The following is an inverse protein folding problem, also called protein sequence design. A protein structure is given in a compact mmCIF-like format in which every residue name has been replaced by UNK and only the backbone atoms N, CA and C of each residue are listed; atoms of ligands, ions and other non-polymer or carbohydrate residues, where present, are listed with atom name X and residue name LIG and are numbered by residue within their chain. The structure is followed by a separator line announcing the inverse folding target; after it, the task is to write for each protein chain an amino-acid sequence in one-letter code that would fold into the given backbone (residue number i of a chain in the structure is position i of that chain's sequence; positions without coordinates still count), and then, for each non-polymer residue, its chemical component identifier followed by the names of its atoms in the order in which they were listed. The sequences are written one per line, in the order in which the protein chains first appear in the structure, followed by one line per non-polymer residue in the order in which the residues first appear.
data_IF_644254822975
#
_entry.id   IF_644254822975
#
_cell.length_a   1.000
_cell.length_b   1.000
_cell.length_c   1.000
_cell.angle_alpha   90.00
_cell.angle_beta   90.00
_cell.angle_gamma   90.00
#
_symmetry.space_group_name_H-M   'P 1'
#
loop_
_entity.id
_entity.type
_entity.pdbx_description
1 polymer ?
#
# COMPACT_ATOMS: atom_id res chain seq x y z
N UNK A 1 2.96 -13.09 -9.32
CA UNK A 1 3.95 -12.39 -10.06
C UNK A 1 5.49 -12.99 -10.28
N UNK A 2 6.66 -12.32 -10.48
CA UNK A 2 8.10 -13.38 -9.74
C UNK A 2 7.68 -12.42 -8.54
N UNK A 3 8.51 -12.49 -7.59
CA UNK A 3 8.80 -12.49 -5.96
C UNK A 3 9.89 -10.94 -6.49
N UNK A 4 9.73 -10.06 -5.74
CA UNK A 4 10.23 -8.81 -5.77
C UNK A 4 11.80 -9.16 -4.80
N UNK A 5 12.07 -10.03 -4.22
CA UNK A 5 13.35 -10.40 -3.52
C UNK A 5 13.62 -11.70 -4.02
N UNK A 6 13.28 -11.89 -5.08
CA UNK A 6 14.22 -13.12 -5.84
C UNK A 6 14.30 -14.07 -4.57
N UNK A 7 13.39 -14.55 -3.92
CA UNK A 7 13.31 -15.86 -2.91
C UNK A 7 15.13 -15.51 -2.05
N UNK A 8 15.66 -14.17 -2.07
CA UNK A 8 16.73 -14.24 -1.22
C UNK A 8 15.89 -14.04 0.52
N UNK A 9 16.94 -14.50 0.99
CA UNK A 9 16.84 -14.41 2.51
C UNK A 9 17.65 -13.33 3.25
N UNK A 10 17.51 -12.75 4.11
CA UNK A 10 17.96 -11.86 4.99
C UNK A 10 19.09 -13.01 6.37
N UNK A 11 19.52 -12.14 6.76
CA UNK A 11 20.44 -12.60 7.55
C UNK A 11 20.09 -13.38 9.48
N UNK A 12 19.22 -13.38 8.81
CA UNK A 12 18.20 -14.45 9.86
C UNK A 12 17.64 -15.49 9.57
N UNK A 13 18.08 -15.58 8.27
CA UNK A 13 17.56 -17.23 7.24
C UNK A 13 16.34 -17.23 7.01
N UNK A 14 15.49 -16.20 7.41
CA UNK A 14 14.36 -16.27 6.66
C UNK A 14 14.01 -15.03 5.37
N UNK A 15 12.83 -15.16 4.61
CA UNK A 15 12.90 -14.66 3.51
C UNK A 15 12.63 -12.88 3.62
N UNK A 16 13.11 -12.12 2.46
CA UNK A 16 13.68 -10.87 2.88
C UNK A 16 12.05 -9.85 3.36
N UNK A 17 11.34 -10.34 2.48
CA UNK A 17 9.65 -10.07 2.09
C UNK A 17 8.79 -11.17 1.77
N UNK A 18 8.90 -11.83 1.38
CA UNK A 18 8.21 -13.19 0.77
C UNK A 18 7.46 -13.10 -0.40
N UNK A 19 6.80 -14.01 -1.16
CA UNK A 19 6.26 -13.79 -2.06
C UNK A 19 5.19 -13.09 -2.70
N UNK A 20 4.57 -12.26 -1.55
CA UNK A 20 3.27 -11.55 -1.55
C UNK A 20 3.56 -10.22 -2.38
N UNK A 21 4.80 -9.95 -2.47
CA UNK A 21 5.23 -8.64 -3.09
C UNK A 21 5.63 -9.42 -3.70
N UNK A 22 5.72 -8.54 -5.26
CA UNK A 22 6.22 -9.11 -6.58
C UNK A 22 6.29 -7.87 -7.29
N UNK A 23 6.90 -8.22 -8.88
CA UNK A 23 7.63 -7.18 -9.41
C UNK A 23 6.24 -6.39 -10.06
N UNK A 24 5.68 -7.44 -10.54
CA UNK A 24 4.51 -6.75 -11.75
C UNK A 24 3.82 -5.84 -10.69
N UNK A 25 3.13 -6.43 -9.16
CA UNK A 25 2.44 -5.57 -7.95
C UNK A 25 3.14 -4.30 -8.04
N UNK A 26 4.44 -4.62 -7.86
CA UNK A 26 4.70 -3.34 -7.51
C UNK A 26 5.17 -2.08 -8.53
N UNK A 27 5.20 -2.83 -10.09
CA UNK A 27 5.27 -1.82 -10.77
C UNK A 27 3.35 -1.43 -10.93
N UNK A 28 2.86 -2.18 -11.29
CA UNK A 28 1.41 -2.22 -11.17
C UNK A 28 0.75 -0.93 -9.93
N UNK A 29 1.41 -0.82 -8.78
CA UNK A 29 0.88 0.09 -7.51
C UNK A 29 1.12 1.35 -8.05
N UNK A 30 2.71 1.40 -8.57
CA UNK A 30 3.31 2.63 -8.90
C UNK A 30 2.36 3.31 -10.46
N UNK A 31 2.22 2.60 -11.24
CA UNK A 31 1.48 3.04 -12.16
C UNK A 31 0.33 3.51 -12.17
N UNK A 32 -0.49 2.94 -11.49
CA UNK A 32 -2.02 3.15 -11.02
C UNK A 32 -2.69 4.39 -9.92
N UNK A 33 -0.98 4.80 -9.49
CA UNK A 33 -0.97 5.67 -8.42
C UNK A 33 -0.85 6.92 -9.20
N UNK A 34 -0.13 6.67 -10.49
CA UNK A 34 0.23 7.72 -11.20
C UNK A 34 -0.92 8.12 -11.81
N UNK A 35 -1.68 7.09 -12.54
CA UNK A 35 -2.92 7.73 -13.45
C UNK A 35 -4.37 7.73 -12.67
N UNK A 36 -4.23 7.96 -11.37
CA UNK A 36 -4.89 8.05 -10.04
C UNK A 36 -5.09 9.57 -10.41
N UNK A 37 -3.36 9.54 -9.85
CA UNK A 37 -3.52 11.56 -9.56
C UNK A 37 -3.68 12.24 -10.74
N UNK A 38 -3.57 11.59 -12.11
CA UNK A 38 -4.02 12.34 -13.54
C UNK A 38 -5.51 12.49 -13.35
N UNK A 39 -5.84 11.94 -13.02
CA UNK A 39 -7.34 11.89 -13.32
C UNK A 39 -8.24 12.84 -12.48
N UNK A 40 -7.04 12.82 -10.95
CA UNK A 40 -7.63 13.36 -9.90
C UNK A 40 -7.74 15.23 -10.57
N UNK A 41 -6.42 15.37 -11.06
CA UNK A 41 -6.03 16.78 -11.63
C UNK A 41 -6.96 17.06 -12.63
N UNK A 42 -7.90 16.52 -13.58
CA UNK A 42 -9.28 16.59 -13.91
C UNK A 42 -10.15 17.31 -13.16
N UNK A 43 -10.41 17.30 -11.51
CA UNK A 43 -10.91 17.76 -10.69
C UNK A 43 -10.66 18.50 -9.49
N UNK A 44 -9.11 18.90 -9.84
CA UNK A 44 -8.77 20.03 -8.54
C UNK A 44 -7.42 21.05 -9.75
N UNK A 45 -7.19 21.88 -9.15
CA UNK A 45 -6.20 23.37 -9.50
C UNK A 45 -4.82 22.14 -9.50
N UNK A 46 -4.57 21.23 -9.51
CA UNK A 46 -3.20 20.89 -9.94
C UNK A 46 -2.65 20.57 -11.49
N UNK A 47 -2.18 21.10 -11.52
CA UNK A 47 -1.22 21.21 -12.59
C UNK A 47 -1.00 19.46 -13.20
N UNK A 48 -0.61 19.25 -14.68
CA UNK A 48 -0.74 18.00 -14.84
C UNK A 48 0.99 17.42 -14.22
N UNK A 49 1.61 18.36 -14.40
CA UNK A 49 3.20 18.14 -13.76
C UNK A 49 3.73 17.89 -12.37
N UNK A 50 2.68 18.53 -11.43
CA UNK A 50 2.50 18.35 -10.20
C UNK A 50 1.71 16.95 -10.00
N UNK A 51 0.89 16.86 -10.83
CA UNK A 51 -0.19 14.98 -10.73
C UNK A 51 0.86 14.08 -11.32
N UNK A 52 1.63 14.10 -12.14
CA UNK A 52 2.36 13.20 -12.34
C UNK A 52 3.14 12.75 -10.98
N UNK A 53 4.34 13.72 -10.88
CA UNK A 53 5.10 13.52 -9.71
C UNK A 53 4.26 13.13 -8.11
N UNK A 54 3.42 13.75 -7.79
CA UNK A 54 2.43 13.70 -6.71
C UNK A 54 1.98 11.95 -6.76
N UNK A 55 1.53 11.46 -7.53
CA UNK A 55 1.28 10.15 -8.08
C UNK A 55 2.27 8.98 -8.43
N UNK A 56 3.31 9.70 -8.49
CA UNK A 56 4.54 8.85 -8.54
C UNK A 56 4.78 8.64 -7.24
N UNK A 57 5.14 9.65 -6.15
CA UNK A 57 5.60 9.66 -4.91
C UNK A 57 4.49 9.01 -3.91
N UNK A 58 3.28 9.16 -4.01
CA UNK A 58 2.40 8.30 -3.54
C UNK A 58 2.38 7.02 -3.87
N UNK A 59 2.13 6.14 -5.09
CA UNK A 59 2.54 5.01 -5.47
C UNK A 59 3.55 4.50 -4.99
N UNK A 60 5.20 5.18 -4.96
CA UNK A 60 5.85 4.47 -4.84
C UNK A 60 6.04 4.62 -3.03
N UNK A 61 5.10 5.63 -2.65
CA UNK A 61 5.18 5.23 -1.02
C UNK A 61 4.61 4.55 -0.50
N UNK A 62 2.97 4.22 -1.26
CA UNK A 62 2.36 2.73 -0.89
C UNK A 62 3.18 1.62 -1.05
N UNK A 63 4.13 1.74 -2.11
CA UNK A 63 4.34 0.32 -2.38
C UNK A 63 5.46 -0.02 -1.14
N UNK A 64 6.35 0.68 -0.95
CA UNK A 64 7.28 1.17 0.00
C UNK A 64 6.80 0.51 1.20
N UNK A 65 5.58 1.13 1.83
CA UNK A 65 4.95 0.95 2.85
C UNK A 65 4.74 -0.72 3.41
N UNK A 66 3.97 -1.39 2.17
CA UNK A 66 4.00 -2.45 2.15
C UNK A 66 5.36 -3.20 1.82
N UNK A 67 6.04 -2.89 1.73
CA UNK A 67 7.51 -3.69 1.92
C UNK A 67 7.91 -3.46 2.78
N UNK A 68 7.69 -2.50 4.04
CA UNK A 68 8.29 -2.19 5.08
C UNK A 68 7.81 -3.47 6.31
N UNK A 69 6.07 -3.39 5.96
CA UNK A 69 5.41 -4.05 6.49
C UNK A 69 5.57 -5.68 6.56
N UNK A 70 6.21 -6.15 5.52
CA UNK A 70 6.17 -7.00 5.33
C UNK A 70 7.58 -7.83 5.68
N UNK A 71 8.34 -6.79 5.25
CA UNK A 71 9.87 -7.01 6.21
C UNK A 71 9.70 -7.24 7.70
N UNK A 72 9.23 -6.60 8.15
CA UNK A 72 8.74 -6.56 9.58
C UNK A 72 7.51 -7.90 10.05
N UNK A 73 7.17 -8.21 9.29
CA UNK A 73 6.01 -9.55 8.93
C UNK A 73 7.21 -10.73 9.52
N UNK A 74 8.05 -11.12 8.97
CA UNK A 74 9.03 -11.98 8.30
C UNK A 74 10.07 -11.77 9.35
N UNK A 75 10.13 -10.70 10.08
CA UNK A 75 11.09 -10.69 11.47
C UNK A 75 10.72 -11.03 12.39
N UNK A 76 8.68 -11.14 12.67
CA UNK A 76 8.50 -11.31 13.74
C UNK A 76 7.96 -13.19 13.40
N UNK A 77 8.39 -13.80 13.00
CA UNK A 77 7.83 -15.04 12.36
C UNK A 77 6.39 -15.23 11.79
N UNK A 78 5.88 -14.18 11.57
CA UNK A 78 4.29 -14.06 10.50
C UNK A 78 4.66 -14.79 9.18
N UNK A 79 4.41 -15.82 8.84
CA UNK A 79 4.14 -16.49 7.34
C UNK A 79 3.41 -15.55 6.66
N UNK A 80 3.81 -15.75 5.42
CA UNK A 80 3.15 -15.01 4.48
C UNK A 80 1.39 -15.43 4.53
N UNK A 81 0.33 -14.12 4.61
CA UNK A 81 -0.62 -14.18 4.59
C UNK A 81 -1.50 -14.05 6.19
N UNK A 82 -0.30 -14.45 6.77
CA UNK A 82 -1.42 -14.44 8.10
C UNK A 82 -1.10 -12.69 8.59
N UNK A 83 -2.44 -12.31 9.09
CA UNK A 83 -2.63 -11.38 9.57
C UNK A 83 -1.54 -10.25 10.45
N UNK A 84 -1.65 -9.18 9.91
CA UNK A 84 -0.91 -8.02 11.09
C UNK A 84 -1.81 -7.24 11.29
N UNK A 85 -3.05 -7.00 11.92
CA UNK A 85 -4.14 -6.23 12.33
C UNK A 85 -3.39 -4.89 12.40
N UNK A 86 -4.45 -3.90 12.07
CA UNK A 86 -4.06 -2.22 11.90
C UNK A 86 -3.14 -1.87 11.08
N UNK A 87 -1.78 -2.68 10.97
CA UNK A 87 -0.73 -2.30 10.69
C UNK A 87 -0.95 -2.68 8.77
N UNK A 88 -1.22 -3.50 8.30
CA UNK A 88 -1.70 -3.88 6.98
C UNK A 88 -2.86 -3.47 6.32
N UNK A 89 -3.86 -2.30 6.91
CA UNK A 89 -4.81 -1.64 6.63
C UNK A 89 -3.97 -0.04 6.28
N UNK A 90 -3.02 0.08 7.22
CA UNK A 90 -2.75 1.19 7.52
C UNK A 90 -0.62 1.65 6.55
N UNK A 91 -0.06 0.82 6.56
CA UNK A 91 1.19 0.43 6.07
C UNK A 91 1.20 1.25 4.59
N UNK A 92 0.67 1.18 3.94
CA UNK A 92 0.82 2.03 2.07
C UNK A 92 0.21 3.60 2.30
N UNK A 93 -0.76 3.56 3.52
CA UNK A 93 -1.52 4.96 3.84
C UNK A 93 0.45 5.72 4.18
N UNK A 94 0.68 5.43 5.26
CA UNK A 94 2.00 5.75 5.86
C UNK A 94 3.02 6.50 4.82
N UNK A 95 3.62 5.00 3.98
CA UNK A 95 4.46 5.40 3.23
C UNK A 95 4.13 6.37 2.19
N UNK A 96 2.88 6.14 2.00
CA UNK A 96 2.13 7.72 0.62
C UNK A 96 2.03 9.09 1.19
N UNK A 97 1.94 8.99 2.47
CA UNK A 97 1.44 10.37 3.22
C UNK A 97 2.81 10.78 3.17
N UNK A 98 4.25 9.69 3.82
CA UNK A 98 5.52 10.37 3.97
C UNK A 98 6.45 11.02 2.68
N UNK A 99 6.08 9.82 1.59
CA UNK A 99 6.95 10.26 0.67
C UNK A 99 6.18 11.25 -0.15
N UNK A 100 4.84 11.64 -0.20
CA UNK A 100 4.20 12.72 -0.76
C UNK A 100 4.45 14.19 0.04
N UNK A 101 4.61 14.11 1.21
CA UNK A 101 4.81 15.17 2.01
C UNK A 101 5.68 16.34 1.55
N UNK A 102 6.74 16.20 0.80
CA UNK A 102 7.04 17.17 0.21
C UNK A 102 6.41 17.97 -0.69
N UNK A 103 5.26 17.35 -0.93
CA UNK A 103 4.24 18.23 -2.25
C UNK A 103 2.95 18.52 -1.74
N UNK A 104 2.65 17.54 -0.67
CA UNK A 104 1.10 16.93 -0.27
C UNK A 104 1.12 17.47 1.05
N UNK A 105 0.81 19.12 1.42
CA UNK A 105 0.42 19.25 2.62
C UNK A 105 -1.22 19.01 3.22
N UNK A 106 -1.35 17.90 3.82
CA UNK A 106 -2.69 17.59 4.42
C UNK A 106 -2.61 17.88 5.65
N UNK A 107 -4.42 18.60 6.07
CA UNK A 107 -4.59 18.73 7.86
C UNK A 107 -4.43 17.55 8.20
N UNK A 108 -4.78 17.96 9.62
CA UNK A 108 -4.47 16.78 10.67
C UNK A 108 -5.72 15.93 10.57
N UNK A 109 -6.89 17.10 10.23
CA UNK A 109 -8.14 16.57 10.39
C UNK A 109 -8.56 15.91 9.12
N UNK A 110 -7.88 16.05 7.72
CA UNK A 110 -8.03 15.24 6.65
C UNK A 110 -6.96 13.77 6.59
N UNK A 111 -5.55 13.58 7.44
CA UNK A 111 -5.09 12.81 7.91
C UNK A 111 -5.90 11.58 8.80
N UNK A 112 -6.34 12.02 10.01
CA UNK A 112 -7.06 11.21 10.92
C UNK A 112 -8.54 10.36 10.06
N UNK A 113 -9.15 11.26 9.50
CA UNK A 113 -10.43 10.89 7.99
C UNK A 113 -9.98 9.27 7.38
N UNK A 114 -8.37 9.83 6.61
CA UNK A 114 -8.18 8.92 5.82
C UNK A 114 -7.43 7.37 6.36
N UNK A 115 -7.03 7.45 7.96
CA UNK A 115 -6.52 6.73 8.84
C UNK A 115 -8.14 5.74 9.47
N UNK A 116 -8.77 6.68 9.38
CA UNK A 116 -10.40 6.05 10.35
C UNK A 116 -11.15 5.37 9.19
N UNK A 117 -11.23 6.16 7.78
CA UNK A 117 -12.36 5.56 6.76
C UNK A 117 -11.31 4.28 6.01
N UNK A 118 -9.60 4.25 6.09
CA UNK A 118 -9.44 3.19 5.27
C UNK A 118 -9.84 1.47 5.93
N UNK A 119 -9.12 1.27 7.60
CA UNK A 119 -9.83 0.35 7.29
C UNK A 119 -10.85 -0.32 7.73
N UNK A 120 -12.19 1.02 7.60
CA UNK A 120 -13.84 0.57 7.61
C UNK A 120 -14.07 0.17 6.21
N UNK A 121 -13.18 0.86 5.26
CA UNK A 121 -13.39 0.38 3.80
C UNK A 121 -12.78 -1.57 3.32
N UNK A 122 -12.16 -1.22 3.89
CA UNK A 122 -10.76 -2.19 4.29
C UNK A 122 -11.75 -3.77 4.38
N UNK A 123 -12.15 -3.56 5.82
CA UNK A 123 -12.84 -4.71 6.22
C UNK A 123 -14.24 -4.77 5.65
N UNK A 124 -14.86 -3.66 5.48
CA UNK A 124 -16.20 -3.86 4.42
C UNK A 124 -15.85 -4.54 3.26
N UNK A 125 -15.00 -3.96 2.11
CA UNK A 125 -14.71 -4.69 0.88
C UNK A 125 -14.45 -6.35 1.38
N UNK A 126 -13.64 -6.71 2.05
CA UNK A 126 -12.77 -8.13 2.21
C UNK A 126 -14.09 -8.98 2.86
N UNK A 127 -15.04 -8.29 3.80
CA UNK A 127 -16.27 -9.10 4.03
C UNK A 127 -17.55 -9.51 2.96
N UNK A 128 -17.66 -8.62 2.33
CA UNK A 128 -18.61 -8.43 1.19
C UNK A 128 -18.06 -9.65 0.12
N UNK A 129 -16.72 -9.37 -0.36
CA UNK A 129 -15.76 -10.48 -1.24
C UNK A 129 -16.11 -11.71 -0.78
N UNK A 130 -15.73 -11.69 0.56
CA UNK A 130 -15.91 -13.29 1.16
C UNK A 130 -17.57 -13.71 1.06
N UNK A 131 -18.62 -13.41 1.49
CA UNK A 131 -20.00 -13.00 1.32
C UNK A 131 -20.12 -13.70 -0.17
N UNK A 132 -19.34 -13.02 -1.44
CA UNK A 132 -19.81 -13.40 -2.17
C UNK A 132 -19.04 -14.38 -2.73
N UNK A 133 -18.17 -15.31 -2.23
CA UNK A 133 -17.49 -16.12 -2.51
C UNK A 133 -16.28 -15.75 -3.22
N UNK A 134 -15.83 -14.94 -3.07
CA UNK A 134 -14.76 -14.07 -4.10
C UNK A 134 -13.05 -14.42 -2.99
N UNK A 135 -13.78 -14.43 -2.09
CA UNK A 135 -12.58 -14.54 -1.08
C UNK A 135 -13.14 -15.50 0.03
N UNK A 136 -11.79 -16.41 0.26
CA UNK A 136 -11.58 -17.64 1.50
C UNK A 136 -12.07 -16.87 2.68
N UNK A 137 -11.23 -16.02 3.01
CA UNK A 137 -11.37 -15.33 4.35
C UNK A 137 -12.08 -13.84 4.49
N UNK A 138 -12.20 -13.30 5.37
CA UNK A 138 -13.23 -12.41 5.73
C UNK A 138 -12.18 -11.06 5.93
N UNK A 139 -11.07 -11.09 5.90
CA UNK A 139 -10.08 -9.96 6.85
C UNK A 139 -9.35 -9.64 5.76
#
# INVERSE_FOLDING_TARGET
GKPLDLNKKFIDGKRIIGDGVTVRGTLSGIFFGVVTAVLQSFFSDYTLKFSLLLGFLMGLGAVLGDLVESFFKRRINLKQGDPLPLFDQLDFIFGALILSRPLLHLSLQTIFIILFITPVLHFSTNYVGYKLKLKEVPW
#
